data_IF_666979988093
#
_entry.id   IF_666979988093
#
_cell.length_a   1.000
_cell.length_b   1.000
_cell.length_c   1.000
_cell.angle_alpha   90.00
_cell.angle_beta   90.00
_cell.angle_gamma   90.00
#
_symmetry.space_group_name_H-M   'P 1'
#
loop_
_entity.id
_entity.type
_entity.pdbx_description
1 polymer ?
#
# COMPACT_ATOMS: atom_id res chain seq x y z
N UNK A 1 -1.80 0.53 9.00
CA UNK A 1 -1.43 -1.21 8.59
C UNK A 1 -2.02 -2.18 8.56
N UNK A 2 -1.51 -2.95 7.45
CA UNK A 2 -2.63 -4.41 7.30
C UNK A 2 -2.81 -4.94 8.47
N UNK A 3 -4.01 -5.88 8.26
CA UNK A 3 -4.53 -6.63 9.04
C UNK A 3 -3.65 -8.05 9.19
N UNK A 4 -2.65 -8.65 9.95
CA UNK A 4 -2.18 -9.83 9.66
C UNK A 4 -2.81 -11.11 9.36
N UNK A 5 -4.14 -11.15 10.07
CA UNK A 5 -4.78 -12.14 10.42
C UNK A 5 -5.47 -12.70 8.41
N UNK A 6 -5.69 -11.19 8.37
CA UNK A 6 -6.49 -10.86 6.84
C UNK A 6 -5.74 -11.61 5.64
N UNK A 7 -4.53 -11.05 6.01
CA UNK A 7 -3.16 -11.26 4.84
C UNK A 7 -2.82 -12.77 5.00
N UNK A 8 -2.74 -13.33 6.26
CA UNK A 8 -2.22 -14.70 6.19
C UNK A 8 -3.28 -15.27 5.95
N UNK A 9 -4.81 -15.31 5.74
CA UNK A 9 -6.06 -16.05 5.07
C UNK A 9 -5.85 -15.57 3.00
N UNK A 10 -5.09 -14.39 3.34
CA UNK A 10 -5.56 -14.32 1.64
C UNK A 10 -4.01 -14.95 1.10
N UNK A 11 -3.18 -15.03 2.10
CA UNK A 11 -1.86 -15.67 1.04
C UNK A 11 -1.91 -17.07 1.56
N UNK A 12 -2.75 -17.93 2.42
CA UNK A 12 -2.56 -19.31 2.36
C UNK A 12 -4.05 -19.51 1.11
N UNK A 13 -4.80 -18.46 0.91
CA UNK A 13 -6.03 -18.85 -0.41
C UNK A 13 -5.03 -18.88 -1.79
N UNK A 14 -4.35 -18.15 -1.89
CA UNK A 14 -3.44 -17.56 -3.56
C UNK A 14 -2.14 -18.26 -3.46
N UNK A 15 -1.69 -19.23 -2.41
CA UNK A 15 -0.72 -20.08 -2.16
C UNK A 15 -1.43 -21.06 -1.94
N UNK A 16 -2.44 -21.48 -1.91
CA UNK A 16 -2.83 -23.31 -1.38
C UNK A 16 -1.91 -24.04 -2.36
N UNK A 17 -1.88 -23.92 -3.82
CA UNK A 17 -0.78 -25.26 -4.80
C UNK A 17 -0.07 -24.50 -5.03
N UNK A 18 0.78 -23.90 -4.03
CA UNK A 18 2.39 -23.67 -4.31
C UNK A 18 2.85 -24.22 -3.32
N UNK A 19 4.04 -24.90 -3.09
CA UNK A 19 4.99 -25.61 -2.41
C UNK A 19 6.05 -24.82 -1.74
N UNK A 20 5.62 -24.20 -0.43
CA UNK A 20 6.56 -23.22 -0.19
C UNK A 20 7.46 -23.93 0.84
N UNK A 21 8.86 -23.41 0.17
CA UNK A 21 9.41 -24.02 0.87
C UNK A 21 10.06 -24.21 2.83
N UNK A 22 10.59 -25.15 3.03
CA UNK A 22 10.47 -26.06 4.30
C UNK A 22 10.72 -24.52 5.47
N UNK A 23 12.04 -24.18 5.14
CA UNK A 23 12.97 -23.30 5.86
C UNK A 23 11.82 -21.75 6.10
N UNK A 24 11.07 -21.33 5.12
CA UNK A 24 9.86 -20.48 5.10
C UNK A 24 8.68 -20.60 6.13
N UNK A 25 8.95 -19.53 7.78
CA UNK A 25 8.00 -19.70 8.39
C UNK A 25 6.36 -18.78 7.82
N UNK A 26 5.66 -19.12 8.08
CA UNK A 26 4.11 -18.84 7.86
C UNK A 26 4.33 -17.05 8.25
N UNK A 27 4.59 -17.23 9.36
CA UNK A 27 4.94 -15.97 9.95
C UNK A 27 5.55 -14.85 9.46
N UNK A 28 7.11 -15.60 9.00
CA UNK A 28 7.99 -14.61 8.76
C UNK A 28 7.19 -14.05 6.90
N UNK A 29 7.00 -15.13 6.35
CA UNK A 29 6.26 -14.67 5.49
C UNK A 29 5.15 -13.34 5.21
N UNK A 30 4.57 -13.89 5.93
CA UNK A 30 2.52 -12.84 6.06
C UNK A 30 3.65 -11.46 6.52
N UNK A 31 4.59 -11.25 7.74
CA UNK A 31 4.95 -9.55 8.00
C UNK A 31 5.94 -9.17 6.81
N UNK A 32 6.79 -10.64 5.73
CA UNK A 32 7.43 -9.50 5.04
C UNK A 32 6.62 -9.25 3.73
N UNK A 33 5.81 -9.81 3.78
CA UNK A 33 4.70 -9.18 2.66
C UNK A 33 4.02 -7.68 3.18
N UNK A 34 3.54 -8.03 4.30
CA UNK A 34 2.85 -6.65 4.83
C UNK A 34 3.83 -5.74 4.41
N UNK A 35 4.99 -5.43 5.33
CA UNK A 35 6.45 -4.64 5.14
C UNK A 35 6.36 -4.25 3.90
N UNK A 36 6.30 -5.13 2.67
CA UNK A 36 6.85 -4.87 1.15
C UNK A 36 5.53 -4.31 0.55
N UNK A 37 4.11 -4.45 0.92
CA UNK A 37 3.30 -3.37 0.71
C UNK A 37 3.24 -2.01 1.10
N UNK A 38 3.23 -2.22 2.69
CA UNK A 38 3.07 -0.72 3.18
C UNK A 38 4.26 0.12 2.69
N UNK A 39 5.29 -0.04 2.35
CA UNK A 39 6.36 0.53 2.04
C UNK A 39 6.52 0.69 0.88
N UNK A 40 5.56 0.13 -0.22
CA UNK A 40 5.31 0.44 -1.72
C UNK A 40 4.18 1.52 -1.74
N UNK A 41 3.37 1.23 -0.92
CA UNK A 41 1.52 2.24 -0.34
C UNK A 41 2.49 3.76 -0.30
N UNK A 42 3.54 3.71 0.67
CA UNK A 42 4.35 4.92 1.47
C UNK A 42 5.08 5.43 0.41
N UNK A 43 5.99 5.03 -0.57
CA UNK A 43 6.47 5.99 -1.76
C UNK A 43 5.59 6.15 -2.77
N UNK A 44 4.84 5.59 -3.12
CA UNK A 44 3.41 5.72 -3.72
C UNK A 44 2.95 6.80 -3.22
N UNK A 45 2.40 6.94 -1.75
CA UNK A 45 1.56 7.93 -1.55
C UNK A 45 2.59 9.42 -1.40
N UNK A 46 4.19 9.18 -1.15
CA UNK A 46 5.00 10.59 -1.31
C UNK A 46 5.49 11.25 -2.90
N UNK A 47 5.29 9.87 -3.71
CA UNK A 47 5.05 10.49 -5.16
C UNK A 47 3.90 11.44 -5.36
N UNK A 48 3.23 10.61 -5.20
CA UNK A 48 1.48 11.44 -5.19
C UNK A 48 1.27 12.97 -4.81
N UNK A 49 1.68 12.79 -3.62
CA UNK A 49 2.10 14.03 -2.81
C UNK A 49 2.75 15.04 -3.61
N UNK A 50 3.79 14.88 -4.23
CA UNK A 50 4.73 15.34 -4.89
C UNK A 50 3.99 15.72 -6.16
N UNK A 51 3.46 15.56 -6.79
CA UNK A 51 2.17 15.56 -8.06
C UNK A 51 1.28 16.36 -7.66
N UNK A 52 0.40 16.39 -6.60
CA UNK A 52 -0.32 17.06 -6.39
C UNK A 52 0.13 18.53 -5.71
N UNK A 53 0.85 18.60 -4.89
CA UNK A 53 1.23 19.56 -3.96
C UNK A 53 2.48 20.16 -4.63
N UNK A 54 2.35 19.94 -5.81
CA UNK A 54 3.52 20.61 -7.08
C UNK A 54 5.03 20.73 -6.28
N UNK A 55 5.10 19.58 -5.68
CA UNK A 55 6.85 19.30 -5.17
C UNK A 55 6.76 19.93 -3.78
N UNK A 56 5.75 20.37 -3.16
CA UNK A 56 6.08 21.01 -1.93
C UNK A 56 5.45 22.71 -1.55
N UNK A 57 5.30 22.65 -3.19
CA UNK A 57 5.16 24.40 -3.40
C UNK A 57 3.33 24.47 -3.72
N UNK A 58 2.87 24.36 -3.19
CA UNK A 58 1.00 24.14 -3.14
C UNK A 58 0.62 25.33 -3.91
N UNK A 59 -0.29 24.98 -4.88
CA UNK A 59 -1.28 25.75 -5.31
C UNK A 59 -2.81 25.60 -4.94
N UNK A 60 -2.85 26.26 -4.15
CA UNK A 60 -4.25 26.27 -3.13
C UNK A 60 -5.04 26.26 -4.20
N UNK A 61 -4.97 27.37 -4.86
CA UNK A 61 -6.36 27.45 -6.05
C UNK A 61 -6.60 26.45 -7.28
N UNK A 62 -5.51 25.54 -7.45
CA UNK A 62 -5.80 24.33 -8.23
C UNK A 62 -6.22 23.08 -6.97
N UNK A 63 -6.22 23.23 -5.90
CA UNK A 63 -6.65 22.45 -5.13
C UNK A 63 -8.16 22.65 -4.26
N UNK A 64 -7.72 23.82 -4.28
CA UNK A 64 -9.91 24.01 -4.30
C UNK A 64 -10.48 23.75 -5.47
N UNK A 65 -10.18 23.76 -6.52
CA UNK A 65 -11.07 23.48 -7.84
C UNK A 65 -10.90 22.21 -7.96
N UNK A 66 -9.66 21.05 -7.49
CA UNK A 66 -10.00 19.47 -7.66
C UNK A 66 -11.42 19.78 -6.57
N UNK A 67 -11.06 19.73 -5.22
CA UNK A 67 -12.15 19.52 -3.79
C UNK A 67 -13.42 19.46 -4.56
N UNK A 68 -13.85 21.16 -5.47
CA UNK A 68 -14.83 21.38 -5.63
C UNK A 68 -15.54 20.17 -7.20
N UNK A 69 -14.64 19.62 -7.56
CA UNK A 69 -14.99 18.75 -8.79
C UNK A 69 -14.74 17.55 -8.18
N UNK A 70 -14.27 16.69 -7.15
CA UNK A 70 -14.40 15.19 -6.35
C UNK A 70 -15.55 15.14 -5.46
N UNK A 71 -16.11 16.39 -5.08
CA UNK A 71 -17.32 16.42 -3.66
C UNK A 71 -18.87 16.63 -4.94
N UNK A 72 -19.04 16.19 -5.80
CA UNK A 72 -20.07 15.58 -6.67
C UNK A 72 -20.77 14.09 -6.75
#
# INVERSE_FOLDING_TARGET
>A
MLDREAVKEFLDEELREVEIPKDIFNEALVETFCKYVEDDYYEWLKDNFKSFFNYGNPDWKRVSERIKKCGR
#
